data_IF_997206871064
#
_entry.id   IF_997206871064
#
_cell.length_a   1.000
_cell.length_b   1.000
_cell.length_c   1.000
_cell.angle_alpha   90.00
_cell.angle_beta   90.00
_cell.angle_gamma   90.00
#
_symmetry.space_group_name_H-M   'P 1'
#
loop_
_entity.id
_entity.type
_entity.pdbx_description
1 polymer ?
#
# COMPACT_ATOMS: atom_id res chain seq x y z
N UNK A 1 2.67 1.24 -24.63
CA UNK A 1 3.65 2.58 -25.16
C UNK A 1 4.26 3.03 -23.93
N UNK A 2 5.47 3.32 -23.61
CA UNK A 2 6.01 3.81 -22.66
C UNK A 2 7.39 4.39 -22.71
N UNK A 3 7.80 5.76 -22.24
CA UNK A 3 8.89 6.54 -22.16
C UNK A 3 9.89 6.77 -20.82
N UNK A 4 9.11 5.47 -19.85
CA UNK A 4 9.80 4.83 -18.15
C UNK A 4 9.00 5.80 -17.04
N UNK A 5 7.73 6.90 -17.85
CA UNK A 5 7.37 7.95 -16.67
C UNK A 5 5.66 7.84 -16.64
N UNK A 6 5.52 7.82 -18.35
CA UNK A 6 4.39 8.01 -18.85
C UNK A 6 4.10 6.57 -19.75
N UNK A 7 2.99 5.94 -19.71
CA UNK A 7 2.75 5.22 -20.58
C UNK A 7 1.02 4.99 -21.30
N UNK A 8 0.88 4.94 -22.02
CA UNK A 8 -0.57 4.73 -22.73
C UNK A 8 -0.26 3.01 -22.84
N UNK A 9 -1.38 2.67 -22.87
CA UNK A 9 -2.21 1.34 -23.27
C UNK A 9 -2.68 1.04 -23.98
N UNK A 10 -3.17 0.50 -24.67
CA UNK A 10 -4.06 -0.03 -26.08
C UNK A 10 -4.29 -0.90 -25.80
N UNK A 11 -5.69 -1.46 -26.09
CA UNK A 11 -6.19 -2.45 -25.57
C UNK A 11 -6.81 -3.09 -26.90
N UNK A 12 -6.15 -3.84 -27.88
CA UNK A 12 -7.19 -4.53 -29.24
C UNK A 12 -8.12 -5.27 -28.80
N UNK A 13 -9.91 -4.93 -29.16
CA UNK A 13 -10.75 -5.81 -29.34
C UNK A 13 -10.92 -6.92 -29.89
N UNK A 14 -10.15 -6.72 -31.50
CA UNK A 14 -10.06 -7.68 -32.73
C UNK A 14 -9.21 -6.91 -33.37
N UNK A 15 -8.08 -8.28 -34.55
CA UNK A 15 -7.58 -7.65 -35.53
C UNK A 15 -5.97 -7.27 -34.94
N UNK A 16 -5.00 -7.31 -36.02
CA UNK A 16 -3.29 -7.07 -35.46
C UNK A 16 -2.60 -5.83 -35.61
N UNK A 17 -1.50 -5.58 -35.23
CA UNK A 17 -1.28 -3.80 -35.44
C UNK A 17 0.23 -4.21 -36.17
N UNK A 18 0.28 -5.81 -36.45
CA UNK A 18 1.70 -6.12 -37.38
C UNK A 18 1.65 -6.26 -38.50
N UNK A 19 0.69 -5.85 -39.30
CA UNK A 19 0.03 -6.03 -40.77
C UNK A 19 0.55 -4.88 -41.64
N UNK A 20 1.49 -3.91 -41.12
CA UNK A 20 1.86 -3.25 -42.23
C UNK A 20 0.59 -2.23 -42.67
N UNK A 21 -0.13 -2.50 -42.43
CA UNK A 21 -1.79 -2.04 -43.08
C UNK A 21 -1.81 -1.06 -42.68
N UNK A 22 -2.31 0.37 -42.62
CA UNK A 22 -2.58 1.68 -41.32
C UNK A 22 -4.15 1.26 -40.66
N UNK A 23 -3.82 1.65 -39.99
CA UNK A 23 -4.91 0.89 -38.27
C UNK A 23 -5.84 2.23 -38.07
N UNK A 24 -7.11 2.01 -38.50
CA UNK A 24 -8.25 2.94 -38.00
C UNK A 24 -8.85 2.56 -36.71
N UNK A 25 -8.47 3.63 -35.58
CA UNK A 25 -8.99 3.67 -34.15
C UNK A 25 -10.41 4.37 -34.53
N UNK A 26 -11.25 3.38 -33.74
CA UNK A 26 -12.51 3.51 -33.59
C UNK A 26 -12.44 4.20 -32.10
N UNK A 27 -13.01 5.41 -31.55
CA UNK A 27 -12.97 5.06 -30.27
C UNK A 27 -15.11 5.76 -29.85
N UNK A 28 -15.09 4.66 -29.27
CA UNK A 28 -16.58 5.24 -28.49
C UNK A 28 -16.82 5.57 -27.41
N UNK A 29 -17.75 6.30 -27.08
CA UNK A 29 -18.15 7.30 -25.68
C UNK A 29 -19.76 7.06 -25.42
N UNK A 30 -19.64 5.93 -24.25
CA UNK A 30 -21.04 6.08 -24.07
C UNK A 30 -21.59 7.05 -22.82
N UNK A 31 -22.24 7.90 -22.94
CA UNK A 31 -22.92 8.82 -21.86
C UNK A 31 -21.58 9.53 -21.32
N UNK A 32 -22.07 10.90 -20.88
CA UNK A 32 -21.57 11.83 -19.99
C UNK A 32 -20.32 11.25 -19.25
N UNK A 33 -20.49 10.66 -18.27
CA UNK A 33 -19.76 10.03 -17.00
C UNK A 33 -18.87 9.40 -17.45
N UNK A 34 -18.73 8.79 -18.71
CA UNK A 34 -17.85 7.67 -19.48
C UNK A 34 -16.76 8.73 -20.19
N UNK A 35 -17.47 9.83 -20.69
CA UNK A 35 -16.59 10.83 -21.69
C UNK A 35 -16.06 11.12 -20.57
N UNK A 36 -16.04 12.12 -19.75
CA UNK A 36 -15.28 12.61 -19.03
C UNK A 36 -13.93 11.92 -18.47
N UNK A 37 -14.24 10.99 -17.98
CA UNK A 37 -13.22 9.99 -17.90
C UNK A 37 -12.00 9.79 -18.97
N UNK A 38 -13.03 9.23 -19.83
CA UNK A 38 -12.19 9.09 -21.34
C UNK A 38 -11.37 10.27 -22.39
N UNK A 39 -11.77 11.65 -22.00
CA UNK A 39 -11.13 12.55 -22.89
C UNK A 39 -9.45 12.97 -22.64
N UNK A 40 -9.13 12.44 -21.53
CA UNK A 40 -8.15 12.73 -20.96
C UNK A 40 -6.89 11.65 -22.01
N UNK A 41 -7.44 10.18 -21.66
CA UNK A 41 -7.00 9.39 -21.91
C UNK A 41 -6.81 9.45 -24.03
N UNK A 42 -8.02 9.94 -24.84
CA UNK A 42 -7.82 10.39 -25.65
C UNK A 42 -6.94 11.33 -26.26
N UNK A 43 -6.89 12.84 -25.14
CA UNK A 43 -5.67 13.57 -25.56
C UNK A 43 -4.42 13.31 -25.59
N UNK A 44 -4.18 12.31 -24.80
CA UNK A 44 -2.80 11.68 -24.59
C UNK A 44 -2.53 10.92 -25.78
N UNK A 45 -3.27 10.32 -26.48
CA UNK A 45 -3.03 9.49 -27.51
C UNK A 45 -2.84 10.26 -28.51
N UNK A 46 -3.36 11.37 -28.89
CA UNK A 46 -3.88 12.19 -30.17
C UNK A 46 -2.48 13.05 -30.04
N UNK A 47 -1.69 13.42 -29.02
CA UNK A 47 -0.55 14.14 -28.57
C UNK A 47 0.06 13.05 -29.04
N UNK A 48 0.68 12.10 -28.13
CA UNK A 48 1.22 10.67 -28.77
C UNK A 48 1.79 10.42 -30.39
N UNK A 49 0.55 10.72 -31.10
CA UNK A 49 0.32 9.92 -32.58
C UNK A 49 1.13 11.57 -33.15
N UNK A 50 0.53 12.73 -32.85
CA UNK A 50 1.33 13.92 -33.59
C UNK A 50 2.30 14.69 -33.38
N UNK A 51 3.25 14.09 -32.21
CA UNK A 51 4.50 14.61 -31.77
C UNK A 51 5.04 14.02 -31.42
N UNK A 52 5.37 12.51 -31.28
CA UNK A 52 5.98 11.51 -31.31
C UNK A 52 6.14 11.11 -29.65
N UNK A 53 5.93 11.65 -28.51
CA UNK A 53 6.06 12.68 -27.26
C UNK A 53 5.16 12.31 -26.69
N UNK A 54 5.47 12.58 -25.16
CA UNK A 54 4.99 11.97 -24.13
C UNK A 54 4.62 13.60 -22.98
N UNK A 55 3.59 14.35 -23.65
CA UNK A 55 3.39 16.01 -22.59
C UNK A 55 3.32 15.80 -21.36
N UNK A 56 4.52 15.94 -20.42
CA UNK A 56 4.12 15.98 -19.08
C UNK A 56 3.02 16.91 -18.94
N UNK A 57 2.64 17.73 -19.02
CA UNK A 57 1.37 18.74 -18.83
C UNK A 57 0.15 17.88 -18.88
N UNK A 58 0.20 16.31 -19.66
CA UNK A 58 -1.34 15.59 -19.76
C UNK A 58 -1.12 14.76 -19.02
N UNK A 59 -0.12 14.51 -18.42
CA UNK A 59 0.04 13.67 -16.77
C UNK A 59 -0.11 13.48 -15.68
N UNK A 60 -0.79 14.99 -15.43
CA UNK A 60 -0.40 15.34 -13.83
C UNK A 60 -0.21 14.43 -12.73
N UNK A 61 0.31 14.41 -11.92
CA UNK A 61 0.72 13.63 -10.19
C UNK A 61 -0.71 13.03 -10.01
N UNK A 62 -0.25 11.80 -10.03
CA UNK A 62 -1.27 11.07 -9.45
C UNK A 62 -1.97 11.05 -7.94
N UNK A 63 -2.82 11.93 -7.48
CA UNK A 63 -3.63 12.66 -6.18
C UNK A 63 -3.48 11.16 -5.84
N UNK A 64 -2.40 10.87 -4.79
CA UNK A 64 -2.70 9.81 -3.80
C UNK A 64 -1.26 8.55 -3.73
N UNK A 65 -0.10 9.25 -5.36
CA UNK A 65 0.85 7.90 -5.19
C UNK A 65 1.95 7.81 -3.97
N UNK A 66 1.99 9.68 -3.48
CA UNK A 66 2.43 9.15 -2.29
C UNK A 66 1.89 8.30 -0.83
N UNK A 67 0.92 7.95 -0.58
CA UNK A 67 0.18 7.26 -0.06
C UNK A 67 0.42 6.13 -0.30
N UNK A 68 -0.25 5.64 -1.75
CA UNK A 68 0.65 4.16 -2.15
C UNK A 68 1.34 3.81 -1.87
N UNK A 69 2.95 4.53 -2.05
CA UNK A 69 3.93 4.39 -1.74
C UNK A 69 4.71 3.82 -0.60
N UNK A 70 3.99 4.83 0.50
CA UNK A 70 4.11 4.55 1.82
C UNK A 70 3.00 3.04 2.07
N UNK A 71 1.98 2.76 1.55
CA UNK A 71 1.08 1.42 1.78
C UNK A 71 2.34 0.47 1.53
N UNK A 72 2.71 0.67 0.56
CA UNK A 72 3.64 -0.41 -0.34
C UNK A 72 5.19 -0.54 0.77
N UNK A 73 5.75 0.44 0.89
CA UNK A 73 6.89 0.17 2.51
C UNK A 73 5.98 -0.51 3.25
N UNK A 74 5.46 -0.28 3.68
CA UNK A 74 4.83 -0.95 5.06
C UNK A 74 4.12 -2.40 4.66
N UNK A 75 3.97 -2.44 3.63
CA UNK A 75 3.64 -4.14 3.37
C UNK A 75 4.60 -4.46 3.36
N UNK A 76 6.32 -4.27 2.41
CA UNK A 76 7.15 -4.70 2.19
C UNK A 76 7.92 -4.71 4.05
N UNK A 77 8.21 -4.21 4.67
CA UNK A 77 8.42 -4.27 5.91
C UNK A 77 7.45 -5.37 6.85
N UNK A 78 6.16 -5.48 6.75
CA UNK A 78 5.39 -6.19 7.34
C UNK A 78 5.95 -7.91 6.30
N UNK A 79 6.15 -7.14 5.41
CA UNK A 79 6.77 -9.16 4.62
C UNK A 79 8.06 -9.49 5.33
N UNK A 80 9.11 -8.51 5.91
CA UNK A 80 9.93 -8.93 6.30
C UNK A 80 9.74 -8.92 7.65
N UNK A 81 8.82 -9.27 8.63
CA UNK A 81 8.64 -9.69 9.41
C UNK A 81 9.31 -8.30 10.82
N UNK A 82 8.81 -6.57 10.25
CA UNK A 82 9.45 -5.75 10.92
C UNK A 82 8.05 -5.69 11.79
N UNK A 83 8.63 -4.97 13.48
CA UNK A 83 7.47 -5.05 14.45
C UNK A 83 6.69 -3.46 13.86
N UNK A 84 5.21 -3.22 14.46
CA UNK A 84 4.67 -1.66 13.98
C UNK A 84 5.61 -0.64 15.00
N UNK A 85 6.38 -0.70 15.72
CA UNK A 85 7.65 0.33 16.53
C UNK A 85 8.70 0.59 15.72
N UNK A 86 9.42 -0.50 14.79
CA UNK A 86 10.48 -0.66 13.78
C UNK A 86 9.75 0.12 12.07
N UNK A 87 8.68 -0.16 11.77
CA UNK A 87 7.96 0.16 10.75
C UNK A 87 7.27 1.95 10.96
N UNK A 88 6.87 2.34 12.30
CA UNK A 88 7.19 4.08 12.93
C UNK A 88 8.39 4.39 12.99
N UNK A 89 9.37 3.85 13.21
CA UNK A 89 11.07 4.25 13.02
C UNK A 89 11.13 4.81 11.66
N UNK A 90 10.65 3.81 11.00
CA UNK A 90 11.27 3.89 9.37
C UNK A 90 10.53 5.11 8.33
N UNK A 91 9.07 5.27 9.15
CA UNK A 91 8.14 6.51 8.66
C UNK A 91 8.26 7.99 9.34
N UNK A 92 8.17 7.71 11.00
CA UNK A 92 8.45 9.15 11.30
C UNK A 92 9.77 9.28 11.99
N UNK A 93 11.00 8.23 11.94
CA UNK A 93 11.93 8.75 12.52
C UNK A 93 12.26 8.27 14.11
N UNK A 94 13.02 7.58 14.35
CA UNK A 94 13.51 7.42 15.79
C UNK A 94 13.19 7.81 17.18
N UNK A 95 13.69 9.26 16.99
CA UNK A 95 13.49 10.35 17.80
C UNK A 95 12.29 10.29 18.41
N UNK A 96 10.97 10.50 17.23
CA UNK A 96 9.74 11.41 17.53
C UNK A 96 9.35 9.87 18.01
N UNK A 97 9.38 8.73 17.45
CA UNK A 97 8.80 7.47 18.11
C UNK A 97 9.22 6.95 19.41
N UNK A 98 10.55 7.97 19.93
CA UNK A 98 10.86 8.29 21.32
C UNK A 98 9.73 8.70 22.49
N UNK A 99 9.76 9.59 21.51
CA UNK A 99 9.07 10.30 22.48
C UNK A 99 7.18 10.58 22.70
N UNK A 100 6.56 9.72 21.28
CA UNK A 100 5.50 9.74 21.23
C UNK A 100 4.79 8.77 21.30
N UNK A 101 5.46 7.25 21.31
CA UNK A 101 4.84 5.92 21.34
C UNK A 101 4.47 5.80 22.20
N UNK A 102 5.34 6.08 23.28
CA UNK A 102 3.89 5.58 24.57
C UNK A 102 3.40 7.47 25.34
N UNK A 103 2.70 8.13 24.39
CA UNK A 103 2.33 9.32 24.59
C UNK A 103 0.92 8.94 25.08
N UNK A 104 -0.06 9.67 26.10
CA UNK A 104 -1.28 9.50 26.29
C UNK A 104 -2.01 9.61 25.47
N UNK A 105 -1.82 10.37 24.11
CA UNK A 105 -2.27 10.32 23.03
C UNK A 105 -2.56 9.56 22.10
N UNK A 106 -2.22 8.43 22.28
CA UNK A 106 -1.81 7.17 21.24
C UNK A 106 -1.86 7.52 19.78
N UNK A 107 -1.87 8.67 19.55
CA UNK A 107 -1.71 8.97 18.05
C UNK A 107 -0.53 8.40 16.75
N UNK A 108 0.45 8.53 17.60
CA UNK A 108 1.49 8.03 16.54
C UNK A 108 1.33 5.98 16.40
N UNK A 109 0.66 5.24 17.43
CA UNK A 109 0.61 3.91 17.86
C UNK A 109 -0.85 3.85 16.71
N UNK A 110 -1.93 4.61 16.63
CA UNK A 110 -3.49 4.57 16.22
C UNK A 110 -3.40 5.08 14.61
N UNK A 111 -2.12 5.86 14.07
CA UNK A 111 -1.68 6.83 12.69
C UNK A 111 -0.91 4.85 12.24
N UNK A 112 0.01 4.69 12.99
CA UNK A 112 0.78 3.26 12.25
C UNK A 112 0.12 1.94 11.96
N UNK A 113 -1.02 1.69 13.33
CA UNK A 113 -2.00 0.83 13.09
C UNK A 113 -2.79 1.06 11.84
N UNK A 114 -3.63 2.00 11.60
CA UNK A 114 -4.25 2.18 10.25
C UNK A 114 -3.39 2.05 9.00
N UNK A 115 -2.08 2.56 9.62
CA UNK A 115 -1.07 2.50 7.99
C UNK A 115 -1.04 0.88 7.70
N UNK A 116 -0.64 0.01 8.87
CA UNK A 116 -0.68 -1.46 8.57
C UNK A 116 -1.53 -2.18 7.93
N UNK A 117 -3.03 -1.29 8.45
CA UNK A 117 -4.14 -2.28 8.29
C UNK A 117 -4.53 -1.85 6.58
N UNK A 118 -4.65 -0.58 6.40
CA UNK A 118 -4.52 0.47 4.58
C UNK A 118 -3.42 -0.66 3.99
N UNK A 119 -2.09 -0.96 4.56
CA UNK A 119 -1.66 -1.63 3.29
C UNK A 119 -1.84 -3.08 3.43
N UNK A 120 -2.49 -3.41 4.60
CA UNK A 120 -2.85 -5.24 4.40
C UNK A 120 -3.71 -5.46 3.58
N UNK A 121 -4.96 -4.40 3.38
CA UNK A 121 -6.19 -4.25 3.10
C UNK A 121 -5.89 -3.90 1.12
N UNK A 122 -5.07 -3.28 0.80
CA UNK A 122 -4.29 -3.28 -0.60
C UNK A 122 -3.63 -4.31 -0.96
N UNK A 123 -2.64 -5.14 -0.34
CA UNK A 123 -1.95 -6.23 -0.60
C UNK A 123 -3.21 -7.61 -0.87
N UNK A 124 -4.36 -7.50 -0.36
CA UNK A 124 -5.36 -8.17 -0.71
C UNK A 124 -6.81 -8.23 -1.45
N UNK A 125 -6.14 -7.25 -2.98
CA UNK A 125 -6.90 -6.65 -4.16
C UNK A 125 -7.65 -5.55 -3.96
N UNK A 126 -7.25 -4.83 -2.83
CA UNK A 126 -7.36 -3.26 -2.73
C UNK A 126 -6.94 -2.61 -3.25
N UNK A 127 -5.47 -2.89 -4.01
CA UNK A 127 -5.26 -2.07 -5.38
C UNK A 127 -6.09 -2.20 -6.68
N UNK A 128 -6.78 -3.09 -6.90
CA UNK A 128 -7.58 -2.98 -8.19
C UNK A 128 -8.73 -1.91 -8.27
N UNK A 129 -9.00 -0.95 -6.91
CA UNK A 129 -9.44 0.33 -7.23
C UNK A 129 -8.55 1.36 -7.75
N UNK A 130 -7.67 1.21 -7.84
CA UNK A 130 -6.50 1.97 -8.05
C UNK A 130 -6.32 1.92 -9.46
N UNK A 131 -6.42 0.73 -10.10
CA UNK A 131 -6.73 0.45 -11.58
C UNK A 131 -8.02 1.00 -12.00
N UNK A 132 -9.14 0.80 -11.12
CA UNK A 132 -10.75 1.47 -11.33
C UNK A 132 -10.72 2.91 -11.21
N UNK A 133 -9.53 3.19 -10.95
CA UNK A 133 -9.60 5.02 -10.74
C UNK A 133 -11.06 5.60 -10.01
N UNK A 134 -11.27 4.40 -9.37
CA UNK A 134 -12.31 4.80 -7.94
C UNK A 134 -11.39 4.32 -6.56
N UNK A 135 -11.77 6.01 -5.87
CA UNK A 135 -10.89 5.63 -4.83
C UNK A 135 -11.49 4.67 -3.69
N UNK A 136 -9.84 3.82 -3.41
CA UNK A 136 -10.46 2.64 -2.52
C UNK A 136 -11.13 3.08 -1.71
N UNK A 137 -11.87 2.15 -1.72
CA UNK A 137 -13.21 2.70 -0.59
C UNK A 137 -12.46 1.67 0.55
N UNK A 138 -12.39 2.64 2.04
CA UNK A 138 -11.65 2.16 3.01
C UNK A 138 -12.96 1.26 4.02
N UNK A 139 -13.17 0.26 3.19
CA UNK A 139 -14.36 -0.68 3.21
C UNK A 139 -14.53 -0.61 4.91
N UNK A 140 -15.00 -0.01 5.33
CA UNK A 140 -15.77 -0.66 6.40
C UNK A 140 -16.58 -1.76 6.93
N UNK A 141 -16.92 -2.37 5.45
CA UNK A 141 -17.53 -3.81 5.09
C UNK A 141 -16.43 -5.32 4.81
N UNK A 142 -14.90 -4.39 5.09
CA UNK A 142 -14.22 -5.82 5.26
C UNK A 142 -14.08 -5.66 7.02
N UNK A 143 -14.86 -4.88 8.48
CA UNK A 143 -15.11 -4.85 9.04
C UNK A 143 -15.22 -6.06 9.65
N UNK A 144 -16.34 -7.06 9.03
CA UNK A 144 -16.94 -7.77 9.32
C UNK A 144 -17.26 -9.68 9.01
N UNK A 145 -16.26 -9.80 8.37
CA UNK A 145 -16.09 -10.86 7.35
C UNK A 145 -14.81 -11.62 7.16
N UNK A 146 -14.52 -12.19 8.20
CA UNK A 146 -13.39 -13.05 8.44
C UNK A 146 -12.16 -12.43 9.42
N UNK A 147 -12.77 -12.64 10.94
CA UNK A 147 -11.21 -13.38 11.55
C UNK A 147 -10.51 -12.60 12.49
N UNK A 148 -11.00 -11.70 13.31
CA UNK A 148 -10.70 -11.55 14.82
C UNK A 148 -10.46 -12.92 15.63
N UNK A 149 -10.27 -14.33 15.22
CA UNK A 149 -10.26 -15.81 15.33
C UNK A 149 -8.71 -15.90 15.08
N UNK A 150 -7.23 -15.61 14.52
CA UNK A 150 -6.62 -16.00 14.88
C UNK A 150 -5.70 -14.53 15.23
N UNK A 151 -6.02 -13.42 16.13
CA UNK A 151 -5.27 -12.49 16.94
C UNK A 151 -4.93 -13.25 18.60
N UNK A 152 -5.43 -14.64 18.80
CA UNK A 152 -4.85 -15.15 20.23
C UNK A 152 -4.75 -16.59 20.35
N UNK A 153 -4.07 -16.65 19.31
CA UNK A 153 -2.86 -17.67 20.34
C UNK A 153 -1.94 -18.05 19.28
N UNK A 154 -0.69 -17.87 20.15
CA UNK A 154 0.56 -18.16 20.12
C UNK A 154 1.72 -16.90 21.00
N UNK A 155 0.92 -17.99 22.25
CA UNK A 155 2.24 -17.93 23.39
C UNK A 155 3.14 -19.01 22.50
N UNK A 156 4.36 -18.91 22.99
CA UNK A 156 5.71 -19.46 22.60
C UNK A 156 6.99 -18.85 21.66
N UNK A 157 7.96 -18.26 21.70
CA UNK A 157 9.18 -18.83 23.14
C UNK A 157 9.59 -18.00 23.19
N UNK A 158 10.27 -17.84 24.89
CA UNK A 158 11.55 -17.53 25.34
C UNK A 158 12.59 -18.62 24.49
N UNK A 159 13.60 -17.86 23.82
CA UNK A 159 15.06 -18.38 24.17
C UNK A 159 15.57 -17.35 24.47
N UNK A 160 16.84 -17.11 25.54
CA UNK A 160 17.73 -18.29 26.09
C UNK A 160 18.84 -17.63 26.37
N UNK A 161 19.01 -16.98 27.14
CA UNK A 161 20.13 -17.05 28.56
C UNK A 161 20.54 -17.51 29.22
N UNK A 162 21.46 -18.66 28.56
CA UNK A 162 22.18 -19.67 29.51
C UNK A 162 22.95 -19.26 30.47
N UNK A 163 22.92 -20.45 31.32
CA UNK A 163 24.22 -20.19 32.33
C UNK A 163 25.10 -19.13 32.78
N UNK A 164 25.12 -19.12 34.59
CA UNK A 164 25.75 -20.30 35.00
C UNK A 164 25.24 -20.17 37.04
N UNK A 165 25.56 -21.76 37.42
CA UNK A 165 25.93 -21.86 38.89
C UNK A 165 25.34 -21.57 39.71
N UNK A 166 23.86 -22.08 40.56
CA UNK A 166 24.15 -22.72 41.30
C UNK A 166 25.30 -22.19 42.66
N UNK A 167 24.72 -22.04 44.16
CA UNK A 167 24.97 -21.95 45.56
C UNK A 167 23.92 -22.21 45.95
N UNK A 168 23.51 -23.72 46.42
CA UNK A 168 23.28 -24.54 47.71
C UNK A 168 21.99 -23.19 49.08
N UNK A 169 21.27 -23.74 49.36
CA UNK A 169 20.23 -23.78 50.70
C UNK A 169 21.20 -22.91 51.97
N UNK A 170 20.38 -22.17 52.10
CA UNK A 170 19.46 -21.88 53.71
C UNK A 170 18.53 -21.38 53.90
N UNK A 171 17.69 -21.94 54.96
CA UNK A 171 16.64 -21.40 55.55
C UNK A 171 16.51 -21.01 56.87
N UNK A 172 15.93 -21.09 58.17
CA UNK A 172 14.38 -20.02 57.77
C UNK A 172 14.76 -19.04 58.83
N UNK A 173 14.49 -17.82 58.91
CA UNK A 173 13.68 -16.85 60.30
C UNK A 173 13.27 -15.69 60.16
N UNK A 174 11.82 -14.95 60.26
CA UNK A 174 11.32 -15.38 61.15
C UNK A 174 10.95 -13.67 61.60
N UNK A 175 10.42 -12.68 61.27
CA UNK A 175 10.14 -11.32 62.08
C UNK A 175 8.73 -11.24 62.30
N UNK A 176 8.10 -11.22 63.81
CA UNK A 176 7.39 -10.49 64.55
C UNK A 176 8.31 -9.32 64.31
#
# INVERSE_FOLDING_TARGET
>A
MSDGWHHIRIDLDAGTLAGGAPVVFAYRLHGIASAMSRVLPLRRLLHLCRHRRFAASLFPAERGMDRSVVLLRVHDALAAGASQREIACALFGEERVAREWSSPSDSLRSRTRRLIHDATVMAQGGYRSLLLGTRPKTDAATRKRRGWRLYRSRRFGLIGAGTTHDLTANSPTGWQ
#
